data_IF_460605484869
#
_entry.id   IF_460605484869
#
_cell.length_a   1.000
_cell.length_b   1.000
_cell.length_c   1.000
_cell.angle_alpha   90.00
_cell.angle_beta   90.00
_cell.angle_gamma   90.00
#
_symmetry.space_group_name_H-M   'P 1'
#
loop_
_entity.id
_entity.type
_entity.pdbx_description
1 polymer ?
#
# COMPACT_ATOMS: atom_id res chain seq x y z
N UNK A 1 -15.12 40.21 -25.92
CA UNK A 1 -15.09 39.31 -24.27
C UNK A 1 -13.63 40.03 -24.46
N UNK A 2 -13.43 40.34 -22.62
CA UNK A 2 -12.18 40.63 -22.03
C UNK A 2 -11.37 39.49 -22.14
N UNK A 3 -10.28 39.62 -22.90
CA UNK A 3 -9.14 38.74 -22.31
C UNK A 3 -8.61 38.10 -21.06
N UNK A 4 -8.76 37.16 -20.60
CA UNK A 4 -8.48 37.25 -19.28
C UNK A 4 -7.09 37.00 -19.17
N UNK A 5 -6.11 37.13 -18.45
CA UNK A 5 -4.58 37.58 -18.40
C UNK A 5 -4.22 36.14 -18.06
N UNK A 6 -3.57 35.55 -18.53
CA UNK A 6 -2.65 34.28 -18.26
C UNK A 6 -1.97 34.52 -16.91
N UNK A 7 -1.85 32.71 -15.62
CA UNK A 7 -1.55 33.10 -14.37
C UNK A 7 0.02 32.63 -14.65
N UNK A 8 1.14 33.39 -14.50
CA UNK A 8 2.24 33.14 -14.51
C UNK A 8 2.70 32.89 -12.77
N UNK A 9 3.27 31.05 -12.64
CA UNK A 9 3.28 30.81 -11.71
C UNK A 9 5.00 31.08 -11.54
N UNK A 10 5.75 31.54 -10.92
CA UNK A 10 7.19 31.27 -10.70
C UNK A 10 7.11 30.40 -9.00
N UNK A 11 8.47 29.62 -9.47
CA UNK A 11 8.57 28.61 -8.30
C UNK A 11 10.26 27.90 -8.50
N UNK A 12 10.59 28.28 -7.70
CA UNK A 12 12.34 27.83 -7.85
C UNK A 12 12.88 28.60 -8.94
N UNK A 13 12.70 30.04 -9.10
CA UNK A 13 13.09 30.44 -10.34
C UNK A 13 12.37 29.77 -11.96
N UNK A 14 11.33 29.17 -12.08
CA UNK A 14 11.19 28.60 -13.16
C UNK A 14 9.54 29.35 -13.34
N UNK A 15 9.40 29.88 -14.76
CA UNK A 15 8.02 30.11 -14.77
C UNK A 15 7.12 28.91 -15.31
N UNK A 16 5.97 29.01 -15.21
CA UNK A 16 4.51 28.57 -16.06
C UNK A 16 3.53 29.27 -16.06
N UNK A 17 3.42 28.95 -17.17
CA UNK A 17 2.18 30.11 -17.65
C UNK A 17 0.83 28.99 -17.47
N UNK A 18 0.01 29.17 -16.86
CA UNK A 18 -1.87 28.64 -16.99
C UNK A 18 -2.88 29.66 -17.38
N UNK A 19 -3.92 28.76 -17.91
CA UNK A 19 -5.16 30.34 -18.73
C UNK A 19 -5.87 30.51 -17.18
N UNK A 20 -6.02 32.26 -17.36
CA UNK A 20 -6.17 32.75 -16.03
C UNK A 20 -7.86 32.46 -15.90
N UNK A 21 -9.07 32.27 -16.74
CA UNK A 21 -10.10 32.16 -16.74
C UNK A 21 -10.65 31.67 -16.11
N UNK A 22 -10.62 30.53 -15.25
CA UNK A 22 -10.58 30.13 -14.42
C UNK A 22 -10.85 30.29 -12.49
N UNK A 23 -11.32 30.34 -11.71
CA UNK A 23 -11.61 30.36 -10.34
C UNK A 23 -10.41 28.84 -9.69
N UNK A 24 -9.72 29.30 -8.82
CA UNK A 24 -9.11 27.95 -8.25
C UNK A 24 -8.94 27.55 -7.02
N UNK A 25 -10.04 28.69 -6.47
CA UNK A 25 -9.29 28.11 -4.61
C UNK A 25 -8.26 28.43 -4.01
N UNK A 26 -8.32 28.67 -2.81
CA UNK A 26 -7.80 28.91 -1.79
C UNK A 26 -6.56 27.73 -1.83
N UNK A 27 -6.60 26.80 -2.30
CA UNK A 27 -5.87 25.69 -2.32
C UNK A 27 -5.22 24.56 -3.17
N UNK A 28 -4.92 25.93 -4.23
CA UNK A 28 -4.48 25.71 -5.25
C UNK A 28 -2.63 24.68 -5.59
N UNK A 29 -3.08 24.01 -6.01
CA UNK A 29 -1.42 23.36 -6.04
C UNK A 29 -1.20 23.00 -7.17
N UNK A 30 0.25 23.36 -8.23
CA UNK A 30 0.38 23.87 -9.37
C UNK A 30 1.36 22.52 -10.01
N UNK A 31 1.33 21.67 -11.07
CA UNK A 31 1.92 20.45 -11.50
C UNK A 31 3.40 21.27 -11.55
N UNK A 32 4.52 20.35 -11.21
CA UNK A 32 6.01 20.90 -11.56
C UNK A 32 6.58 20.74 -12.68
N UNK A 33 7.26 21.72 -13.15
CA UNK A 33 7.85 21.22 -14.35
C UNK A 33 8.92 20.81 -14.12
N UNK A 34 9.87 19.59 -15.30
CA UNK A 34 10.74 18.37 -15.07
C UNK A 34 12.15 19.04 -14.66
N UNK A 35 12.29 20.72 -14.18
CA UNK A 35 13.90 21.13 -14.19
C UNK A 35 12.90 21.37 -12.56
N UNK A 36 12.42 21.96 -12.12
CA UNK A 36 11.73 21.83 -11.02
C UNK A 36 11.43 20.55 -10.15
N UNK A 37 11.39 19.30 -10.39
CA UNK A 37 11.40 18.16 -10.42
C UNK A 37 12.77 17.98 -10.03
N UNK A 38 13.88 18.36 -10.46
CA UNK A 38 15.20 18.11 -10.16
C UNK A 38 15.90 19.10 -8.84
N UNK A 39 15.09 19.83 -8.57
CA UNK A 39 15.74 20.58 -7.20
C UNK A 39 15.72 19.61 -6.28
N UNK A 40 16.67 20.35 -5.03
CA UNK A 40 16.82 19.94 -3.64
C UNK A 40 15.21 19.90 -2.77
N UNK A 41 14.77 18.89 -2.36
CA UNK A 41 13.70 18.70 -1.88
C UNK A 41 12.19 19.05 -2.75
N UNK A 42 12.39 18.63 -3.84
CA UNK A 42 11.59 18.44 -4.98
C UNK A 42 10.01 17.21 -4.71
N UNK A 43 10.82 16.05 -3.62
CA UNK A 43 10.11 15.16 -3.23
C UNK A 43 9.20 15.65 -2.25
N UNK A 44 9.47 16.55 -1.22
CA UNK A 44 8.67 16.94 -0.26
C UNK A 44 7.71 18.10 -0.64
N UNK A 45 7.97 18.79 -1.38
CA UNK A 45 7.25 19.82 -2.11
C UNK A 45 6.20 19.58 -3.05
N UNK A 46 6.49 18.42 -3.69
CA UNK A 46 5.49 18.06 -5.11
C UNK A 46 4.71 16.78 -4.57
N UNK A 47 5.17 15.97 -4.26
CA UNK A 47 4.79 14.49 -3.98
C UNK A 47 4.10 14.54 -2.86
N UNK A 48 4.78 14.43 -1.67
CA UNK A 48 4.96 14.45 0.22
C UNK A 48 3.96 15.52 0.80
N UNK A 49 4.31 17.08 0.07
CA UNK A 49 2.75 18.10 0.31
C UNK A 49 1.64 17.59 0.71
N UNK A 50 1.11 17.89 2.02
CA UNK A 50 -0.16 17.61 2.34
C UNK A 50 -0.70 16.17 2.92
N UNK A 51 0.86 15.06 2.52
CA UNK A 51 0.66 13.46 3.65
C UNK A 51 1.20 13.51 4.64
N UNK A 52 2.61 13.94 4.90
CA UNK A 52 3.20 14.19 5.87
C UNK A 52 2.72 14.56 6.96
N UNK A 53 3.21 13.41 8.47
CA UNK A 53 2.47 13.62 9.78
C UNK A 53 2.90 15.17 10.27
N UNK A 54 2.35 15.20 10.96
CA UNK A 54 2.67 17.00 11.59
C UNK A 54 4.75 16.63 12.02
N UNK A 55 4.77 15.44 12.81
CA UNK A 55 5.90 15.17 13.19
C UNK A 55 6.40 13.92 12.94
N UNK A 56 7.71 13.07 12.79
CA UNK A 56 7.94 11.70 12.70
C UNK A 56 7.86 11.50 14.26
N UNK A 57 7.21 10.24 14.31
CA UNK A 57 6.84 9.32 15.37
C UNK A 57 7.29 8.03 15.74
N UNK A 58 8.38 7.79 14.73
CA UNK A 58 8.72 6.03 15.06
C UNK A 58 10.25 6.48 15.48
N UNK A 59 10.54 5.59 16.85
CA UNK A 59 11.97 5.72 16.93
C UNK A 59 12.61 4.11 16.94
N UNK A 60 13.94 3.88 17.29
CA UNK A 60 14.28 2.41 17.39
C UNK A 60 13.60 1.42 18.17
N UNK A 61 12.88 1.86 19.43
CA UNK A 61 11.85 1.10 20.01
C UNK A 61 10.55 0.72 19.98
N UNK A 62 9.98 1.59 18.87
CA UNK A 62 8.70 1.81 18.06
C UNK A 62 8.34 0.45 17.43
N UNK A 63 7.63 -0.41 18.20
CA UNK A 63 6.96 -2.03 17.62
C UNK A 63 6.41 -1.69 16.23
N UNK A 64 7.37 -2.17 15.00
CA UNK A 64 6.55 -1.71 13.94
C UNK A 64 6.24 -3.24 13.10
N UNK A 65 4.74 -2.97 12.56
CA UNK A 65 4.68 -4.52 11.47
C UNK A 65 3.87 -3.96 10.21
N UNK A 66 4.45 -4.48 9.06
CA UNK A 66 4.68 -4.47 7.46
C UNK A 66 3.66 -5.51 6.99
N UNK A 67 2.49 -5.07 6.60
CA UNK A 67 1.51 -5.92 6.04
C UNK A 67 1.56 -5.78 4.24
N UNK A 68 1.43 -6.63 3.34
CA UNK A 68 1.44 -6.72 2.55
C UNK A 68 2.36 -6.84 1.23
N UNK A 69 2.47 -6.25 0.02
CA UNK A 69 3.06 -6.46 -1.29
C UNK A 69 4.71 -6.95 -1.24
N UNK A 70 5.29 -7.41 -2.18
CA UNK A 70 6.80 -6.98 -2.17
C UNK A 70 7.16 -6.30 -1.78
N UNK A 71 6.55 -4.60 -1.99
CA UNK A 71 7.10 -3.69 -1.40
C UNK A 71 7.31 -2.98 0.07
N UNK A 72 6.34 -3.76 0.93
CA UNK A 72 6.42 -3.77 2.22
C UNK A 72 7.68 -4.31 2.92
N UNK A 73 8.34 -5.27 2.38
CA UNK A 73 9.65 -6.02 2.14
C UNK A 73 10.57 -5.18 2.37
N UNK A 74 10.69 -4.33 1.26
CA UNK A 74 11.68 -3.34 1.42
C UNK A 74 11.90 -2.59 2.77
N UNK A 75 10.57 -1.86 3.28
CA UNK A 75 10.41 -1.57 4.30
C UNK A 75 10.68 -1.69 5.26
N UNK A 76 9.92 -3.19 5.54
CA UNK A 76 10.79 -3.89 6.61
C UNK A 76 12.10 -4.19 6.76
N UNK A 77 12.91 -4.65 5.70
CA UNK A 77 14.72 -4.71 5.46
C UNK A 77 14.75 -3.04 5.42
N UNK A 78 14.76 -2.15 4.96
CA UNK A 78 15.38 -0.95 5.02
C UNK A 78 15.29 -0.64 6.74
N UNK A 79 14.50 -0.64 7.05
CA UNK A 79 14.10 -0.06 8.97
C UNK A 79 14.48 -1.14 9.89
N UNK A 80 14.95 -2.62 9.58
CA UNK A 80 15.25 -3.57 10.30
C UNK A 80 16.73 -3.33 10.73
N UNK A 81 17.57 -2.56 8.71
CA UNK A 81 18.72 -2.95 9.12
C UNK A 81 19.46 -1.26 9.66
N UNK A 82 18.66 -0.76 9.95
CA UNK A 82 19.19 0.79 10.81
C UNK A 82 18.29 0.41 12.51
N UNK A 83 18.11 -0.69 12.51
CA UNK A 83 17.94 -0.78 14.02
C UNK A 83 16.64 -0.70 14.48
N UNK A 84 15.60 -0.57 13.69
CA UNK A 84 14.27 -0.62 14.31
C UNK A 84 13.79 -1.96 14.58
N UNK A 85 12.76 -1.61 15.54
CA UNK A 85 11.63 -2.94 15.98
C UNK A 85 10.84 -2.84 15.33
N UNK A 86 11.36 -3.90 14.00
CA UNK A 86 10.28 -4.11 13.17
C UNK A 86 10.27 -5.65 13.45
N UNK A 87 9.06 -6.21 13.21
CA UNK A 87 8.54 -7.17 13.28
C UNK A 87 8.40 -8.06 11.99
N UNK A 88 9.14 -8.99 12.12
CA UNK A 88 9.04 -9.69 10.49
C UNK A 88 10.37 -10.55 10.29
N UNK A 89 11.74 -10.36 10.91
CA UNK A 89 13.29 -10.95 10.74
C UNK A 89 12.83 -11.88 11.42
N UNK A 90 12.96 -12.33 12.68
CA UNK A 90 13.00 -13.51 13.59
C UNK A 90 11.65 -14.29 13.33
N UNK A 91 10.92 -13.98 12.50
CA UNK A 91 9.34 -15.13 12.46
C UNK A 91 10.02 -16.10 12.14
N UNK A 92 10.62 -17.09 12.98
CA UNK A 92 9.84 -18.85 12.94
C UNK A 92 8.33 -19.05 12.74
N UNK A 93 7.30 -17.82 13.08
CA UNK A 93 6.24 -17.58 12.38
C UNK A 93 6.24 -18.13 11.40
N UNK A 94 5.62 -19.33 10.60
CA UNK A 94 5.07 -19.35 9.20
C UNK A 94 5.01 -18.24 8.59
N UNK A 95 6.39 -18.17 7.88
CA UNK A 95 6.82 -16.50 7.71
C UNK A 95 5.49 -15.68 6.23
N UNK A 96 4.83 -16.76 6.23
CA UNK A 96 3.75 -16.89 5.08
C UNK A 96 2.22 -16.53 5.46
N UNK A 97 1.87 -15.93 6.74
CA UNK A 97 0.86 -15.18 7.41
C UNK A 97 1.25 -13.46 6.86
N UNK A 98 2.17 -13.08 7.64
CA UNK A 98 2.94 -11.76 7.15
C UNK A 98 3.14 -11.52 6.05
N UNK A 99 3.96 -12.92 5.42
CA UNK A 99 3.94 -12.28 4.05
C UNK A 99 3.35 -13.21 2.63
N UNK A 100 2.57 -12.24 2.50
CA UNK A 100 1.83 -12.58 1.20
C UNK A 100 2.69 -13.44 0.00
N UNK A 101 3.67 -14.37 0.47
CA UNK A 101 4.00 -15.67 -0.34
C UNK A 101 3.22 -15.65 -1.67
N UNK A 102 3.52 -15.80 -2.90
CA UNK A 102 2.43 -16.10 -3.83
C UNK A 102 1.18 -15.51 -4.22
N UNK A 103 1.25 -14.01 -4.15
CA UNK A 103 0.89 -13.33 -5.15
C UNK A 103 -0.41 -12.42 -5.32
N UNK A 104 -1.23 -12.64 -4.04
CA UNK A 104 -2.29 -11.76 -4.06
C UNK A 104 -2.71 -10.82 -2.97
N UNK A 105 -1.74 -9.92 -2.65
CA UNK A 105 -1.87 -9.06 -1.96
C UNK A 105 -3.58 -7.74 -2.19
N UNK A 106 -4.93 -8.06 -1.62
CA UNK A 106 -5.88 -7.74 -1.95
C UNK A 106 -6.15 -7.00 -0.65
N UNK A 107 -7.18 -5.91 -0.55
CA UNK A 107 -7.53 -5.47 0.85
C UNK A 107 -8.60 -6.40 1.43
N UNK A 108 -9.46 -7.24 0.55
CA UNK A 108 -9.91 -8.38 1.21
C UNK A 108 -9.28 -9.63 2.02
N UNK A 109 -8.34 -9.89 1.80
CA UNK A 109 -7.26 -10.81 2.22
C UNK A 109 -6.91 -10.04 3.84
N UNK A 110 -6.31 -8.81 3.66
CA UNK A 110 -5.77 -8.13 4.58
C UNK A 110 -6.61 -7.92 5.54
N UNK A 111 -8.02 -7.79 5.17
CA UNK A 111 -9.03 -7.09 6.51
C UNK A 111 -9.49 -8.79 6.61
N UNK A 112 -9.27 -9.51 6.26
CA UNK A 112 -9.76 -10.98 6.76
C UNK A 112 -8.67 -11.81 7.84
N UNK A 113 -7.50 -11.49 7.40
CA UNK A 113 -6.62 -12.00 7.94
C UNK A 113 -6.70 -11.39 9.42
N UNK A 114 -6.78 -10.04 9.51
CA UNK A 114 -6.71 -8.81 10.80
C UNK A 114 -8.06 -9.50 11.88
N UNK A 115 -9.44 -9.98 11.25
CA UNK A 115 -10.51 -10.42 11.56
C UNK A 115 -10.15 -11.53 12.44
N UNK A 116 -9.67 -12.72 11.08
CA UNK A 116 -9.53 -14.33 11.74
C UNK A 116 -8.22 -13.58 12.97
N UNK A 117 -7.46 -13.10 13.35
CA UNK A 117 -6.42 -13.03 14.24
C UNK A 117 -6.80 -12.49 15.52
N UNK A 118 -7.76 -11.34 15.34
CA UNK A 118 -7.71 -10.49 16.22
C UNK A 118 -9.34 -10.83 16.60
N UNK A 119 -10.28 -11.46 16.26
CA UNK A 119 -11.75 -11.39 16.28
C UNK A 119 -11.97 -13.33 16.27
N UNK A 120 -11.06 -13.90 16.08
CA UNK A 120 -11.14 -15.52 15.73
C UNK A 120 -12.35 -15.86 14.12
N UNK A 121 -12.51 -15.19 13.52
CA UNK A 121 -13.51 -15.14 12.81
C UNK A 121 -13.38 -15.99 11.64
N UNK A 122 -13.74 -17.40 11.81
CA UNK A 122 -13.97 -18.91 10.84
C UNK A 122 -13.22 -18.06 9.22
N UNK A 123 -12.17 -19.00 9.04
CA UNK A 123 -12.01 -19.08 7.46
C UNK A 123 -13.09 -19.45 7.14
N UNK A 124 -13.38 -19.67 6.05
CA UNK A 124 -14.11 -21.01 4.90
C UNK A 124 -13.02 -22.13 4.29
N UNK A 125 -13.17 -22.95 4.99
CA UNK A 125 -12.78 -23.87 4.06
C UNK A 125 -11.76 -23.66 2.53
N UNK A 126 -10.67 -23.99 2.49
CA UNK A 126 -10.25 -24.24 1.14
C UNK A 126 -9.77 -22.47 0.50
N UNK A 127 -10.12 -21.13 0.85
CA UNK A 127 -9.66 -19.98 0.96
C UNK A 127 -8.21 -20.00 0.97
N UNK A 128 -7.35 -20.86 1.76
CA UNK A 128 -5.68 -20.76 2.27
C UNK A 128 -5.16 -21.93 2.00
N UNK A 129 -4.24 -21.70 0.77
CA UNK A 129 -3.14 -22.31 0.15
C UNK A 129 -1.64 -22.64 0.75
N UNK A 130 -1.20 -23.82 1.46
CA UNK A 130 0.02 -23.87 2.03
C UNK A 130 1.10 -23.76 0.56
N UNK A 131 2.45 -23.88 1.66
CA UNK A 131 3.83 -23.84 0.49
C UNK A 131 3.69 -25.01 -0.39
N UNK A 132 3.00 -26.32 0.72
CA UNK A 132 2.79 -27.65 -0.72
C UNK A 132 1.46 -27.55 -1.55
N UNK A 133 1.20 -26.74 -1.90
CA UNK A 133 -0.30 -26.14 -2.37
C UNK A 133 -1.19 -27.27 -2.47
N UNK A 134 -1.74 -27.20 -1.11
CA UNK A 134 -2.48 -27.96 -0.46
C UNK A 134 -3.29 -26.94 0.22
N UNK A 135 -4.34 -27.49 0.72
CA UNK A 135 -5.20 -26.14 1.36
C UNK A 135 -5.07 -26.75 3.05
N UNK A 136 -4.77 -26.23 3.72
CA UNK A 136 -4.26 -25.49 4.78
C UNK A 136 -5.21 -24.65 5.85
N UNK A 137 -5.82 -25.11 6.88
CA UNK A 137 -6.06 -23.76 7.49
C UNK A 137 -5.52 -23.82 8.27
N UNK A 138 -4.92 -22.27 8.62
CA UNK A 138 -4.23 -21.94 9.49
C UNK A 138 -3.86 -22.37 11.15
N UNK A 139 -3.15 -22.83 11.88
CA UNK A 139 -3.40 -23.33 13.07
C UNK A 139 -3.68 -22.39 14.04
N UNK A 140 -4.33 -22.61 15.17
CA UNK A 140 -4.75 -21.72 16.43
C UNK A 140 -3.36 -21.24 17.07
N UNK A 141 -1.77 -22.02 17.18
CA UNK A 141 -0.60 -21.00 17.30
C UNK A 141 -0.40 -20.16 16.68
N UNK A 142 -0.36 -20.44 14.98
CA UNK A 142 -0.68 -19.18 13.54
C UNK A 142 -1.31 -17.86 14.12
N UNK A 143 -2.48 -18.18 14.59
CA UNK A 143 -3.65 -17.68 14.89
C UNK A 143 -3.20 -16.72 15.99
N UNK A 144 -2.75 -16.94 17.07
CA UNK A 144 -2.64 -16.32 18.34
C UNK A 144 -1.17 -15.74 18.38
N UNK A 145 -0.43 -15.78 17.55
CA UNK A 145 0.92 -15.61 17.30
C UNK A 145 0.64 -14.22 15.92
N UNK A 146 0.17 -14.01 15.09
CA UNK A 146 -0.24 -13.29 14.12
C UNK A 146 -1.25 -12.30 15.55
N UNK A 147 -2.28 -12.55 16.52
CA UNK A 147 -2.64 -11.57 17.19
C UNK A 147 -1.99 -10.93 18.11
N UNK A 148 -0.95 -11.73 18.70
CA UNK A 148 0.53 -11.31 19.66
C UNK A 148 1.16 -10.34 19.13
N UNK A 149 1.33 -10.56 17.90
CA UNK A 149 2.05 -8.94 17.00
C UNK A 149 1.30 -8.33 16.34
N UNK A 150 0.34 -8.17 16.27
CA UNK A 150 -0.79 -7.12 15.68
C UNK A 150 -0.74 -6.46 17.18
N UNK A 151 -1.37 -6.53 18.15
CA UNK A 151 -2.07 -6.34 19.62
C UNK A 151 -0.35 -5.40 20.16
N UNK A 152 0.57 -6.16 19.63
CA UNK A 152 2.50 -5.85 20.32
C UNK A 152 2.48 -4.37 19.60
N UNK A 153 2.34 -4.71 18.56
CA UNK A 153 2.67 -3.28 17.35
C UNK A 153 1.97 -1.48 17.65
N UNK A 154 2.75 -1.12 17.39
CA UNK A 154 2.84 0.36 17.64
C UNK A 154 2.41 1.47 16.26
N UNK A 155 3.20 0.90 15.24
CA UNK A 155 2.79 0.93 14.19
C UNK A 155 2.22 -0.42 12.79
N UNK A 156 1.10 0.06 12.02
CA UNK A 156 0.81 -0.90 11.45
C UNK A 156 0.91 -0.54 9.72
N UNK A 157 2.09 -0.71 8.78
CA UNK A 157 2.12 -0.02 7.84
C UNK A 157 1.32 -1.19 6.63
N UNK A 158 0.50 -1.00 5.93
CA UNK A 158 -0.34 -1.15 5.03
C UNK A 158 -0.34 -1.05 3.60
N UNK A 159 0.52 -2.26 2.55
CA UNK A 159 1.04 -2.58 1.50
C UNK A 159 -0.10 -2.50 0.75
N UNK A 160 -1.14 -2.05 0.10
CA UNK A 160 -2.20 -2.53 -0.88
C UNK A 160 -1.63 -2.58 -2.35
N UNK A 161 -1.88 -3.75 -2.91
CA UNK A 161 -1.05 -4.11 -4.31
C UNK A 161 -2.07 -4.33 -5.19
N UNK A 162 -3.17 -5.08 -5.39
CA UNK A 162 -3.52 -5.58 -6.37
C UNK A 162 -5.40 -5.76 -6.24
N UNK A 163 -6.04 -5.13 -7.24
CA UNK A 163 -7.57 -5.38 -7.15
C UNK A 163 -8.47 -6.58 -7.92
N UNK A 164 -7.27 -6.83 -8.96
CA UNK A 164 -7.88 -8.01 -9.56
C UNK A 164 -7.74 -9.23 -8.56
N UNK A 165 -8.93 -9.77 -8.18
CA UNK A 165 -8.98 -11.18 -7.05
C UNK A 165 -9.98 -12.32 -7.81
N UNK A 166 -9.12 -13.07 -7.28
CA UNK A 166 -9.93 -15.15 -7.36
C UNK A 166 -10.98 -14.42 -6.18
N UNK A 167 -11.81 -15.41 -6.51
CA UNK A 167 -12.56 -15.43 -5.38
C UNK A 167 -13.59 -17.11 -5.22
N UNK A 168 -14.05 -17.41 -4.42
CA UNK A 168 -15.15 -18.38 -4.23
C UNK A 168 -16.08 -18.30 -4.42
N UNK A 169 -16.77 -18.41 -5.77
CA UNK A 169 -18.18 -18.23 -6.16
C UNK A 169 -19.57 -18.97 -5.60
N UNK A 170 -18.97 -19.51 -4.71
CA UNK A 170 -20.44 -20.35 -3.43
C UNK A 170 -20.39 -18.69 -2.07
N UNK A 171 -19.21 -18.56 -1.75
CA UNK A 171 -19.22 -17.87 -0.75
C UNK A 171 -18.97 -16.17 -0.85
N UNK A 172 -18.57 -15.97 -2.53
CA UNK A 172 -18.16 -14.67 -2.81
C UNK A 172 -16.66 -14.54 -2.48
N UNK A 173 -16.46 -15.05 -1.35
CA UNK A 173 -15.13 -14.16 -0.40
C UNK A 173 -13.87 -14.51 -1.41
N UNK A 174 -12.87 -13.97 -1.16
CA UNK A 174 -11.38 -13.63 -2.31
C UNK A 174 -10.21 -14.28 -1.33
N UNK A 175 -10.23 -15.52 -2.22
CA UNK A 175 -9.00 -16.12 -1.94
C UNK A 175 -7.66 -15.35 -1.36
N UNK A 176 -7.22 -15.52 -0.23
CA UNK A 176 -5.76 -15.01 0.42
C UNK A 176 -4.48 -15.29 -0.51
N UNK A 177 -4.73 -16.03 -1.38
CA UNK A 177 -3.47 -16.81 -2.11
C UNK A 177 -3.57 -17.08 -3.54
N UNK A 178 -2.95 -17.23 -4.02
CA UNK A 178 -3.55 -17.58 -5.94
C UNK A 178 -3.65 -18.92 -5.50
N UNK A 179 -4.58 -19.22 -6.83
CA UNK A 179 -5.30 -20.74 -6.69
C UNK A 179 -4.09 -21.90 -6.94
N UNK A 180 -3.43 -22.68 -6.29
CA UNK A 180 -2.50 -23.86 -7.58
C UNK A 180 -3.23 -24.27 -8.86
N UNK A 181 -2.67 -24.66 -9.72
CA UNK A 181 -3.37 -24.58 -10.93
C UNK A 181 -4.18 -25.79 -11.25
N UNK A 182 -3.23 -27.17 -10.28
CA UNK A 182 -4.28 -28.48 -10.36
C UNK A 182 -5.49 -28.43 -9.36
N UNK A 183 -5.53 -27.48 -8.60
CA UNK A 183 -6.71 -27.41 -7.90
C UNK A 183 -7.96 -26.19 -7.79
N UNK A 184 -7.48 -25.58 -9.65
CA UNK A 184 -8.42 -24.80 -10.23
C UNK A 184 -9.68 -25.98 -10.14
N UNK A 185 -10.85 -25.47 -10.06
CA UNK A 185 -12.06 -25.69 -10.65
C UNK A 185 -12.71 -24.78 -11.25
N UNK A 186 -13.54 -24.57 -12.01
CA UNK A 186 -14.30 -23.56 -12.91
C UNK A 186 -15.60 -23.34 -12.18
N UNK A 187 -16.14 -24.25 -11.53
CA UNK A 187 -17.61 -24.42 -10.63
C UNK A 187 -17.46 -23.67 -9.40
N UNK A 188 -16.21 -23.33 -8.91
CA UNK A 188 -15.82 -23.03 -7.33
C UNK A 188 -15.15 -21.69 -7.41
N UNK A 189 -13.82 -21.52 -8.69
CA UNK A 189 -13.00 -20.55 -8.73
C UNK A 189 -13.33 -19.23 -9.48
N UNK A 190 -14.06 -18.28 -9.39
CA UNK A 190 -13.76 -16.83 -9.94
C UNK A 190 -12.64 -16.03 -10.14
N UNK A 191 -12.90 -15.25 -11.26
CA UNK A 191 -12.14 -14.48 -11.16
C UNK A 191 -12.77 -12.93 -11.26
N UNK A 192 -12.71 -11.72 -11.16
CA UNK A 192 -13.34 -10.34 -10.86
C UNK A 192 -12.31 -9.12 -10.38
N UNK A 193 -12.45 -8.37 -10.98
CA UNK A 193 -12.02 -6.62 -10.65
C UNK A 193 -12.95 -6.27 -9.60
N UNK A 194 -11.91 -6.18 -7.97
CA UNK A 194 -13.09 -5.72 -7.04
C UNK A 194 -13.03 -4.14 -7.46
N UNK A 195 -14.39 -3.84 -6.61
CA UNK A 195 -14.87 -2.21 -6.74
C UNK A 195 -14.22 -1.18 -6.13
N UNK A 196 -13.98 0.55 -5.96
CA UNK A 196 -13.91 0.93 -5.05
C UNK A 196 -14.02 1.34 -4.20
N UNK A 197 -15.41 1.05 -3.91
CA UNK A 197 -16.37 0.80 -2.94
C UNK A 197 -16.20 -0.32 -1.57
N UNK A 198 -15.82 -1.50 -2.58
CA UNK A 198 -15.17 -2.70 -1.91
C UNK A 198 -13.69 -2.61 -0.79
N UNK A 199 -12.57 -1.68 -1.79
CA UNK A 199 -11.56 -1.71 -0.92
C UNK A 199 -11.50 -0.52 -0.44
N UNK A 200 -12.23 0.50 -0.48
CA UNK A 200 -12.63 1.73 0.63
C UNK A 200 -13.34 0.97 1.89
N UNK A 201 -14.20 0.35 1.66
CA UNK A 201 -14.82 -0.84 3.01
C UNK A 201 -13.59 -1.27 3.65
N UNK A 202 -13.01 -2.41 2.72
CA UNK A 202 -12.16 -3.19 3.46
C UNK A 202 -10.97 -2.28 4.42
N UNK A 203 -10.41 -1.03 3.61
CA UNK A 203 -9.89 -0.46 4.41
C UNK A 203 -10.44 0.18 5.94
N UNK A 204 -11.47 0.60 5.66
CA UNK A 204 -12.28 1.25 6.81
C UNK A 204 -12.59 -0.59 7.90
N UNK A 205 -13.08 -1.10 7.24
CA UNK A 205 -13.34 -2.29 8.52
C UNK A 205 -11.90 -2.95 9.43
N UNK A 206 -11.08 -2.88 8.50
CA UNK A 206 -9.48 -3.36 8.87
C UNK A 206 -9.17 -2.31 9.85
N UNK A 207 -9.06 -1.08 9.61
CA UNK A 207 -8.91 0.11 11.29
C UNK A 207 -9.54 0.14 12.43
N UNK A 208 -11.29 0.13 11.68
CA UNK A 208 -11.78 -0.45 12.80
C UNK A 208 -12.26 -1.76 13.54
N UNK A 209 -11.63 -2.65 13.46
CA UNK A 209 -10.96 -4.15 14.21
C UNK A 209 -9.43 -3.92 14.69
N UNK A 210 -8.69 -3.44 14.03
CA UNK A 210 -7.20 -3.09 14.84
C UNK A 210 -7.10 -2.21 15.75
N UNK A 211 -7.83 -1.17 15.77
CA UNK A 211 -7.94 -0.25 16.31
C UNK A 211 -9.00 -0.25 17.93
N UNK A 212 -10.22 -1.50 17.32
CA UNK A 212 -10.64 -1.86 18.60
C UNK A 212 -10.04 -2.89 19.33
N UNK A 213 -8.99 -3.20 19.45
CA UNK A 213 -8.12 -3.93 19.60
C UNK A 213 -6.70 -3.66 20.13
N UNK A 214 -6.18 -2.34 19.41
CA UNK A 214 -5.07 -1.83 19.65
C UNK A 214 -5.18 -0.47 19.44
N UNK A 215 -6.34 0.23 20.17
CA UNK A 215 -6.73 1.98 20.39
C UNK A 215 -5.29 2.70 20.20
N UNK A 216 -4.13 2.53 20.51
CA UNK A 216 -3.13 3.60 20.58
C UNK A 216 -2.42 3.13 19.17
N UNK A 217 -2.73 2.62 17.91
CA UNK A 217 -2.05 1.90 16.81
C UNK A 217 -1.87 3.26 16.10
N UNK A 218 -0.92 3.63 15.82
CA UNK A 218 -0.75 4.00 14.13
C UNK A 218 -1.13 3.35 12.96
N UNK A 219 -1.89 3.72 11.87
CA UNK A 219 -1.69 3.20 10.74
C UNK A 219 -1.15 3.66 9.60
N UNK A 220 -0.44 2.98 8.47
CA UNK A 220 0.34 3.73 7.34
C UNK A 220 -0.15 3.29 6.50
N UNK A 221 -1.35 3.62 5.28
CA UNK A 221 -1.59 2.93 4.36
C UNK A 221 -0.24 3.61 3.31
N UNK A 222 -0.16 2.33 2.14
CA UNK A 222 1.00 2.73 1.30
C UNK A 222 -0.48 2.00 -0.18
N UNK A 223 0.28 2.52 -1.39
CA UNK A 223 0.35 1.90 -2.51
C UNK A 223 1.13 1.38 -3.15
N UNK A 224 1.09 0.08 -3.40
CA UNK A 224 3.06 -0.74 -4.02
C UNK A 224 2.83 0.33 -5.78
N UNK A 225 4.27 0.22 -5.70
CA UNK A 225 4.62 0.59 -6.65
C UNK A 225 4.89 -0.41 -7.88
N UNK A 226 4.83 -1.74 -7.47
CA UNK A 226 4.90 -2.52 -7.98
C UNK A 226 3.77 -3.05 -8.89
N UNK A 227 3.86 -3.13 -10.55
CA UNK A 227 3.03 -3.12 -11.32
C UNK A 227 2.36 -4.67 -11.29
N UNK A 228 1.53 -4.93 -12.19
CA UNK A 228 0.73 -6.40 -12.47
C UNK A 228 1.81 -7.26 -12.83
N UNK A 229 2.10 -8.33 -12.20
CA UNK A 229 2.79 -9.20 -13.26
C UNK A 229 2.39 -10.39 -14.95
N UNK A 230 0.46 -10.08 -14.25
CA UNK A 230 -0.14 -10.71 -15.59
C UNK A 230 -1.18 -10.16 -15.09
N UNK A 231 -2.41 -9.79 -15.84
CA UNK A 231 -3.73 -9.86 -15.88
C UNK A 231 -4.53 -11.11 -16.36
N UNK A 232 -5.31 -11.49 -15.53
CA UNK A 232 -6.82 -12.43 -16.13
C UNK A 232 -7.74 -11.52 -17.03
N UNK A 233 -7.71 -10.82 -17.91
CA UNK A 233 -8.45 -9.79 -18.30
C UNK A 233 -8.45 -10.08 -19.71
N UNK A 234 -9.05 -10.29 -20.50
CA UNK A 234 -8.77 -9.80 -22.28
C UNK A 234 -8.18 -8.89 -22.22
N UNK A 235 -7.45 -8.10 -21.94
CA UNK A 235 -6.70 -7.12 -22.40
C UNK A 235 -5.55 -6.98 -21.98
N UNK A 236 -4.63 -6.07 -22.62
CA UNK A 236 -2.95 -5.99 -22.16
C UNK A 236 -2.71 -5.27 -20.64
N UNK A 237 -1.73 -6.43 -19.93
CA UNK A 237 -1.32 -6.16 -18.33
C UNK A 237 -1.42 -4.92 -18.26
N UNK A 238 -0.60 -3.93 -18.78
CA UNK A 238 -0.27 -2.55 -18.85
C UNK A 238 -1.66 -1.60 -18.19
N UNK A 239 -2.69 -2.01 -19.42
CA UNK A 239 -3.72 -1.26 -19.48
C UNK A 239 -4.90 -1.84 -17.94
N UNK A 240 -4.41 -2.74 -18.03
CA UNK A 240 -5.09 -3.76 -17.07
C UNK A 240 -4.45 -3.15 -15.37
N UNK A 241 -3.34 -2.92 -15.48
CA UNK A 241 -2.61 -2.60 -14.12
C UNK A 241 -3.26 -0.95 -14.42
N UNK A 242 -3.29 -0.03 -14.97
CA UNK A 242 -3.42 1.25 -14.84
C UNK A 242 -4.75 1.26 -14.34
N UNK A 243 -5.91 0.62 -14.59
CA UNK A 243 -7.38 -0.28 -13.82
C UNK A 243 -6.67 -0.09 -12.24
N UNK A 244 -6.57 -1.14 -11.86
CA UNK A 244 -5.96 -1.58 -11.00
C UNK A 244 -5.34 -0.59 -9.75
N UNK A 245 -4.76 0.09 -10.41
CA UNK A 245 -4.23 1.04 -9.39
C UNK A 245 -4.72 1.91 -9.12
N UNK A 246 -5.38 2.66 -10.52
CA UNK A 246 -6.58 3.21 -9.84
C UNK A 246 -7.89 3.04 -8.85
N UNK A 247 -8.42 1.89 -9.31
CA UNK A 247 -9.19 1.50 -7.83
C UNK A 247 -9.13 1.26 -7.00
N UNK A 248 -7.57 1.45 -6.79
CA UNK A 248 -6.83 1.11 -5.06
C UNK A 248 -6.75 2.31 -4.83
N UNK A 249 -6.26 3.43 -5.98
CA UNK A 249 -6.11 4.66 -5.61
C UNK A 249 -7.12 5.73 -5.09
N UNK A 250 -8.26 5.23 -5.68
CA UNK A 250 -9.32 6.21 -5.33
C UNK A 250 -10.11 5.69 -4.07
N UNK A 251 -10.06 4.05 -4.11
CA UNK A 251 -10.37 3.40 -2.46
C UNK A 251 -9.00 4.42 -1.13
N UNK A 252 -8.01 4.56 -1.27
CA UNK A 252 -7.25 4.95 -0.39
C UNK A 252 -7.80 6.42 -0.58
N UNK A 253 -7.86 7.41 -1.54
CA UNK A 253 -7.66 8.43 -1.08
C UNK A 253 -9.60 8.72 -0.31
N UNK A 254 -10.70 8.34 -1.03
CA UNK A 254 -11.57 8.14 0.15
C UNK A 254 -11.34 7.87 1.25
N UNK A 255 -10.94 7.18 1.99
CA UNK A 255 -10.20 6.26 3.26
C UNK A 255 -9.79 7.59 3.85
N UNK A 256 -8.75 7.95 3.56
CA UNK A 256 -7.93 9.64 4.09
C UNK A 256 -8.56 10.44 3.96
N UNK A 257 -10.05 10.80 2.87
CA UNK A 257 -10.87 12.41 2.75
C UNK A 257 -12.14 11.76 4.44
N UNK A 258 -12.00 10.50 5.29
CA UNK A 258 -11.98 10.59 6.34
C UNK A 258 -11.47 11.57 7.48
N UNK A 259 -10.60 11.62 7.40
CA UNK A 259 -9.96 12.49 8.36
C UNK A 259 -9.58 11.41 9.62
N UNK A 260 -9.50 10.70 9.46
CA UNK A 260 -9.06 10.01 11.19
C UNK A 260 -7.84 9.96 11.37
N UNK A 261 -7.85 10.58 12.67
CA UNK A 261 -6.59 10.13 13.75
C UNK A 261 -5.73 9.15 13.39
N UNK A 262 -4.42 9.19 13.45
CA UNK A 262 -2.97 8.69 13.62
C UNK A 262 -3.43 7.71 12.38
N UNK A 263 -3.55 8.14 11.43
CA UNK A 263 -3.96 7.22 9.69
C UNK A 263 -3.29 8.23 8.89
N UNK A 264 -2.44 7.82 8.01
CA UNK A 264 -1.39 8.23 7.41
C UNK A 264 -1.56 7.58 5.78
N UNK A 265 -1.10 8.30 4.97
CA UNK A 265 -0.75 7.76 3.33
C UNK A 265 0.74 7.93 3.02
N UNK A 266 1.27 6.75 2.43
CA UNK A 266 2.84 7.32 2.14
C UNK A 266 2.72 7.07 0.83
N UNK A 267 2.65 7.99 -0.43
CA UNK A 267 2.69 7.85 -1.79
C UNK A 267 3.56 7.21 -2.45
N UNK A 268 4.21 6.23 -2.42
CA UNK A 268 5.38 5.14 -2.12
C UNK A 268 5.04 5.06 -3.81
N UNK A 269 3.40 4.85 -4.60
CA UNK A 269 3.34 4.79 -5.96
C UNK A 269 3.22 5.93 -6.93
N UNK A 270 2.95 7.20 -6.62
CA UNK A 270 3.44 8.18 -6.95
C UNK A 270 4.68 8.53 -6.97
N UNK A 271 5.27 8.50 -5.74
CA UNK A 271 7.44 8.78 -6.35
C UNK A 271 7.52 8.21 -7.26
N UNK A 272 6.95 6.76 -7.37
CA UNK A 272 7.96 5.81 -8.53
C UNK A 272 7.28 5.83 -9.82
N UNK A 273 5.99 6.20 -9.94
CA UNK A 273 5.28 6.82 -11.46
C UNK A 273 5.45 8.51 -11.68
N UNK A 274 6.27 9.07 -10.93
CA UNK A 274 5.59 10.69 -11.65
C UNK A 274 6.78 11.13 -11.29
N UNK A 275 7.73 10.96 -10.34
CA UNK A 275 9.08 11.26 -9.40
C UNK A 275 10.25 11.20 -10.43
N UNK A 276 10.14 9.87 -11.06
CA UNK A 276 11.42 9.35 -11.95
C UNK A 276 11.27 8.71 -13.13
N UNK A 277 12.08 9.40 -13.97
CA UNK A 277 11.25 8.73 -15.45
C UNK A 277 11.29 7.47 -15.92
N UNK A 278 12.86 6.33 -15.54
CA UNK A 278 12.88 4.87 -15.81
C UNK A 278 13.22 4.76 -14.33
N UNK A 279 11.70 3.96 -13.35
CA UNK A 279 11.80 3.27 -12.23
C UNK A 279 12.23 2.09 -12.45
N UNK A 280 12.52 0.90 -13.12
CA UNK A 280 12.52 -0.05 -12.91
C UNK A 280 13.18 -1.00 -13.74
N UNK A 281 14.20 -1.80 -13.55
CA UNK A 281 15.29 -2.41 -14.25
C UNK A 281 14.41 -3.29 -15.50
N UNK A 282 15.35 -4.20 -15.97
CA UNK A 282 14.88 -4.57 -17.16
C UNK A 282 13.33 -5.24 -17.24
N UNK A 283 12.93 -5.82 -16.36
CA UNK A 283 11.78 -6.60 -16.59
C UNK A 283 10.26 -5.80 -16.74
N UNK A 284 10.81 -4.19 -16.33
CA UNK A 284 9.49 -3.33 -16.35
C UNK A 284 8.86 -3.20 -14.95
N UNK A 285 9.39 -4.02 -13.95
CA UNK A 285 8.23 -4.60 -12.69
C UNK A 285 9.16 -4.50 -11.13
N UNK A 286 10.37 -4.81 -11.44
CA UNK A 286 10.87 -4.40 -9.80
C UNK A 286 12.11 -3.02 -10.02
N UNK A 287 11.58 -2.44 -9.25
CA UNK A 287 11.92 -0.86 -8.63
C UNK A 287 13.75 -1.02 -8.64
N UNK A 288 14.50 0.07 -9.47
CA UNK A 288 15.61 -0.19 -9.25
C UNK A 288 16.67 -0.21 -7.86
N UNK A 289 16.96 -0.70 -7.59
CA UNK A 289 17.64 -0.88 -6.13
C UNK A 289 17.82 0.73 -5.67
N UNK A 290 18.68 1.56 -6.39
CA UNK A 290 19.04 3.05 -5.79
C UNK A 290 18.00 3.82 -5.68
N UNK A 291 16.49 3.24 -6.48
CA UNK A 291 15.42 4.12 -6.43
C UNK A 291 14.72 3.94 -5.10
N UNK A 292 15.05 2.77 -4.72
CA UNK A 292 14.21 2.03 -3.63
C UNK A 292 14.93 2.68 -2.38
N UNK A 293 16.51 2.94 -2.05
CA UNK A 293 17.04 3.32 -1.31
C UNK A 293 16.02 4.50 -1.02
N UNK A 294 16.69 5.44 -2.03
CA UNK A 294 16.16 6.98 -1.80
C UNK A 294 14.36 6.56 -1.46
N UNK A 295 13.50 6.22 -1.85
CA UNK A 295 12.39 5.86 -1.14
C UNK A 295 12.08 5.53 0.36
N UNK A 296 13.24 4.96 0.84
CA UNK A 296 13.21 4.27 1.97
C UNK A 296 13.88 5.41 3.04
N UNK A 297 14.49 6.17 2.60
CA UNK A 297 14.96 7.55 2.89
C UNK A 297 14.02 8.35 3.18
N UNK A 298 13.05 8.98 1.93
CA UNK A 298 12.01 9.37 2.04
C UNK A 298 11.14 9.06 3.54
N UNK A 299 10.65 7.51 3.50
CA UNK A 299 9.69 7.29 4.20
C UNK A 299 10.32 7.26 5.94
N UNK A 300 11.95 7.45 5.73
CA UNK A 300 12.42 7.46 7.10
C UNK A 300 11.86 9.13 7.15
N UNK A 301 12.16 10.17 6.59
CA UNK A 301 12.48 11.89 6.75
C UNK A 301 11.01 12.02 7.03
N UNK A 302 9.88 11.29 6.56
CA UNK A 302 8.18 11.33 7.45
C UNK A 302 8.31 10.88 8.17
N UNK A 303 8.60 9.79 8.99
CA UNK A 303 7.89 8.89 9.87
C UNK A 303 9.26 8.90 10.90
N UNK A 304 10.38 8.93 10.80
CA UNK A 304 11.40 8.38 11.71
C UNK A 304 12.28 9.97 12.41
N UNK A 305 12.90 9.63 13.59
CA UNK A 305 13.00 10.85 14.45
C UNK A 305 14.09 11.07 14.15
N UNK A 306 15.27 9.51 14.09
CA UNK A 306 16.57 9.73 13.71
C UNK A 306 17.49 10.22 12.15
N UNK A 307 16.59 10.12 11.40
CA UNK A 307 16.79 10.31 10.05
C UNK A 307 16.66 11.17 9.68
N UNK A 308 17.61 12.15 9.52
CA UNK A 308 17.25 13.64 8.29
C UNK A 308 18.05 13.15 7.12
N UNK A 309 17.73 14.40 5.82
CA UNK A 309 17.55 14.00 4.58
C UNK A 309 18.76 14.76 4.27
#
# INVERSE_FOLDING_TARGET
MTQLRNIVVTTDGVQQQFNGSWYRGETTNFIPSKAMLDTPGALLKYILHGWSPEAPFLDKSTRITAFGSCFAQNITRWLHDRGYAVNGNDLNLDAHIVRFGEGIVNTFAIREQIEWALEGKSLDEGLWFGANKEIVLPTEEARVATRDLLLGSETIIITVGLSEIWHDKQSGRAFWRAIPSEMFDESRHGFRLSTVEENFKNLRALREVLLRHNPNCKLIVTLSPIPLMATFRPIACLSANSVSKAVLRVAIDQFMALGLEETYYFPSYEIVKDFFVDPYIEDNRHVRPEIVDFIMQAFAHQYCQDEAL
#
